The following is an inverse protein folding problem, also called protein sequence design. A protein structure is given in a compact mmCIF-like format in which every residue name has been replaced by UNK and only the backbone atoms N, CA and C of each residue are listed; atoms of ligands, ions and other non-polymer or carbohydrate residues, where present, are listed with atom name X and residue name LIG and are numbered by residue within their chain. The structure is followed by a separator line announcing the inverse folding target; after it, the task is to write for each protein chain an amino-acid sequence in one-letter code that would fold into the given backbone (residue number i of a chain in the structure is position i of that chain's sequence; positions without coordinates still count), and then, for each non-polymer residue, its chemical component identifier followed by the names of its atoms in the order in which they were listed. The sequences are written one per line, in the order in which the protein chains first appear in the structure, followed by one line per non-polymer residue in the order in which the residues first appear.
data_IF_429646640531
#
_entry.id   IF_429646640531
#
_cell.length_a   1.000
_cell.length_b   1.000
_cell.length_c   1.000
_cell.angle_alpha   90.00
_cell.angle_beta   90.00
_cell.angle_gamma   90.00
#
_symmetry.space_group_name_H-M   'P 1'
#
loop_
_entity.id
_entity.type
_entity.pdbx_description
1 polymer ?
#
# COMPACT_ATOMS: atom_id res chain seq x y z
N UNK A 1 -24.02 -19.73 -1.01
CA UNK A 1 -24.43 -18.32 -2.49
C UNK A 1 -23.26 -17.94 -2.83
N UNK A 2 -23.61 -17.65 -4.23
CA UNK A 2 -22.63 -16.32 -5.14
C UNK A 2 -23.36 -14.86 -5.46
N UNK A 3 -21.66 -14.59 -5.26
CA UNK A 3 -22.09 -13.57 -5.85
C UNK A 3 -21.32 -13.28 -7.04
N UNK A 4 -21.81 -12.68 -8.02
CA UNK A 4 -21.49 -12.36 -9.45
C UNK A 4 -21.45 -11.34 -9.98
N UNK A 5 -20.06 -10.37 -10.71
CA UNK A 5 -20.40 -9.32 -11.28
C UNK A 5 -19.66 -9.50 -12.82
N UNK A 6 -19.93 -8.37 -13.83
CA UNK A 6 -19.19 -8.69 -15.54
C UNK A 6 -19.18 -6.78 -15.58
N UNK A 7 -17.97 -7.00 -16.23
CA UNK A 7 -17.55 -5.50 -16.81
C UNK A 7 -16.91 -6.15 -18.15
N UNK A 8 -16.80 -5.08 -18.91
CA UNK A 8 -16.41 -4.94 -20.05
C UNK A 8 -15.12 -4.07 -20.23
N UNK A 9 -13.91 -4.31 -20.49
CA UNK A 9 -12.85 -3.77 -20.12
C UNK A 9 -12.43 -3.51 -21.34
N UNK A 10 -12.10 -2.19 -22.00
CA UNK A 10 -11.82 -1.80 -23.69
C UNK A 10 -9.57 -2.06 -23.84
N UNK A 11 -9.43 -3.39 -23.52
CA UNK A 11 -8.10 -3.70 -23.60
C UNK A 11 -8.30 -5.40 -23.96
N UNK A 12 -7.19 -5.63 -24.37
CA UNK A 12 -6.86 -7.23 -24.99
C UNK A 12 -6.88 -8.16 -23.59
N UNK A 13 -7.46 -9.28 -23.74
CA UNK A 13 -7.60 -10.41 -22.85
C UNK A 13 -5.98 -10.75 -21.99
N UNK A 14 -5.39 -10.44 -22.66
CA UNK A 14 -3.89 -10.23 -21.50
C UNK A 14 -3.86 -9.45 -20.92
N UNK A 15 -4.04 -8.07 -21.35
CA UNK A 15 -3.49 -7.01 -20.47
C UNK A 15 -4.73 -7.09 -19.45
N UNK A 16 -6.18 -7.36 -20.01
CA UNK A 16 -6.84 -7.94 -18.48
C UNK A 16 -6.60 -8.96 -18.03
N UNK A 17 -5.39 -9.55 -17.91
CA UNK A 17 -5.18 -10.84 -17.12
C UNK A 17 -4.24 -9.97 -16.02
N UNK A 18 -3.26 -9.37 -17.16
CA UNK A 18 -2.09 -8.66 -16.19
C UNK A 18 -2.53 -7.82 -14.90
N UNK A 19 -3.76 -7.14 -15.18
CA UNK A 19 -4.32 -5.67 -14.59
C UNK A 19 -5.07 -6.80 -13.13
N UNK A 20 -5.42 -8.11 -13.48
CA UNK A 20 -6.09 -8.71 -12.15
C UNK A 20 -4.74 -9.91 -11.61
N UNK A 21 -3.71 -9.80 -12.30
CA UNK A 21 -2.87 -10.95 -11.52
C UNK A 21 -1.49 -10.50 -11.20
N UNK A 22 -1.14 -9.50 -11.71
CA UNK A 22 -0.04 -8.55 -11.52
C UNK A 22 0.75 -7.98 -10.59
N UNK A 23 1.30 -7.78 -9.56
CA UNK A 23 1.11 -7.41 -7.79
C UNK A 23 0.88 -5.44 -8.82
N UNK A 24 1.74 -5.04 -9.59
CA UNK A 24 1.75 -3.53 -9.93
C UNK A 24 0.56 -3.02 -10.54
N UNK A 25 0.01 -4.08 -11.33
CA UNK A 25 -0.98 -3.44 -11.95
C UNK A 25 -2.50 -3.44 -10.95
N UNK A 26 -2.44 -4.75 -10.08
CA UNK A 26 -3.63 -4.76 -8.90
C UNK A 26 -3.45 -3.76 -8.06
N UNK A 27 -2.30 -2.72 -7.67
CA UNK A 27 -2.59 -2.00 -6.53
C UNK A 27 -2.96 -0.61 -7.59
N UNK A 28 -3.01 -0.68 -8.62
CA UNK A 28 -3.85 0.33 -9.80
C UNK A 28 -5.37 0.56 -9.50
N UNK A 29 -5.59 -0.22 -8.60
CA UNK A 29 -7.24 -0.20 -8.60
C UNK A 29 -7.73 -1.15 -7.49
N UNK A 30 -6.84 -2.11 -6.94
CA UNK A 30 -7.56 -2.79 -5.67
C UNK A 30 -7.09 -3.04 -4.52
N UNK A 31 -5.68 -3.44 -4.47
CA UNK A 31 -4.59 -3.32 -3.42
C UNK A 31 -3.91 -2.02 -3.03
N UNK A 32 -3.64 -2.28 -1.56
CA UNK A 32 -2.40 -1.55 -1.19
C UNK A 32 -1.06 -2.08 -1.50
N UNK A 33 -0.84 -3.21 -1.27
CA UNK A 33 -0.24 -4.67 -1.58
C UNK A 33 -0.10 -6.02 -1.68
N UNK A 34 0.14 -6.66 -2.51
CA UNK A 34 -0.16 -7.71 -3.12
C UNK A 34 1.45 -8.29 -3.26
N UNK A 35 0.97 -9.72 -3.22
CA UNK A 35 2.32 -10.82 -3.14
C UNK A 35 1.30 -11.36 -4.10
N UNK A 36 2.07 -12.72 -5.22
CA UNK A 36 1.01 -13.22 -5.86
C UNK A 36 2.62 -14.57 -6.61
N UNK A 37 2.04 -15.73 -6.41
CA UNK A 37 2.87 -16.76 -6.71
C UNK A 37 1.99 -17.55 -7.69
N UNK A 38 1.82 -16.82 -9.00
CA UNK A 38 0.70 -17.13 -10.08
C UNK A 38 0.88 -18.73 -11.08
N UNK A 39 0.72 -19.35 -10.37
CA UNK A 39 0.36 -20.88 -10.46
C UNK A 39 -0.42 -21.70 -9.76
N UNK A 40 -0.95 -22.67 -10.33
CA UNK A 40 -1.95 -23.77 -9.45
C UNK A 40 -1.13 -23.88 -8.43
N UNK A 41 -1.84 -24.35 -7.22
CA UNK A 41 -0.95 -24.44 -5.90
C UNK A 41 -0.15 -23.39 -5.28
N UNK A 42 -0.01 -22.08 -6.47
CA UNK A 42 1.10 -20.77 -5.55
C UNK A 42 0.22 -20.00 -4.87
N UNK A 43 0.55 -19.44 -3.80
CA UNK A 43 -0.60 -18.48 -2.60
C UNK A 43 -0.54 -17.19 -3.45
N UNK A 44 -2.04 -16.68 -3.02
CA UNK A 44 -1.38 -14.77 -2.63
C UNK A 44 -1.60 -14.23 -1.32
N UNK A 45 -1.08 -13.05 -1.23
CA UNK A 45 -1.76 -12.54 -0.16
C UNK A 45 -1.87 -11.06 -0.84
N UNK A 46 -2.93 -10.36 -0.69
CA UNK A 46 -3.59 -9.00 -1.00
C UNK A 46 -4.26 -7.96 0.13
N UNK A 47 -3.07 -6.92 0.52
CA UNK A 47 -3.84 -5.93 1.39
C UNK A 47 -4.44 -5.35 0.63
N UNK A 48 -5.91 -5.65 0.40
CA UNK A 48 -7.00 -4.83 -0.19
C UNK A 48 -7.26 -3.72 0.09
N UNK A 49 -7.86 -3.26 1.55
CA UNK A 49 -7.70 -1.99 2.48
C UNK A 49 -7.12 -2.01 4.05
N UNK A 50 -6.45 -0.83 4.45
CA UNK A 50 -5.72 -1.17 5.62
C UNK A 50 -6.31 -2.12 6.61
N UNK A 51 -5.66 -2.98 7.24
CA UNK A 51 -6.40 -3.97 8.09
C UNK A 51 -7.30 -4.69 7.66
N UNK A 52 -7.32 -5.14 6.06
CA UNK A 52 -8.08 -5.95 5.50
C UNK A 52 -7.37 -7.00 4.25
N UNK A 53 -6.89 -7.85 4.71
CA UNK A 53 -5.66 -8.77 3.87
C UNK A 53 -6.31 -9.94 3.40
N UNK A 54 -6.73 -9.67 2.21
CA UNK A 54 -6.97 -11.66 1.62
C UNK A 54 -6.01 -12.18 1.36
N UNK A 55 -6.39 -13.58 1.62
CA UNK A 55 -5.23 -14.70 1.43
C UNK A 55 -5.84 -15.95 0.38
N UNK A 56 -5.16 -16.78 0.09
CA UNK A 56 -5.89 -18.31 -0.55
C UNK A 56 -4.80 -18.57 -1.88
N UNK A 57 -5.18 -19.84 -2.11
CA UNK A 57 -4.53 -20.30 -3.06
C UNK A 57 -5.23 -20.42 -5.23
N UNK A 58 -4.67 -20.28 -5.47
CA UNK A 58 -4.69 -20.46 -6.77
C UNK A 58 -4.88 -21.89 -7.14
N UNK A 59 -6.04 -21.96 -7.77
CA UNK A 59 -6.44 -23.51 -8.00
C UNK A 59 -6.34 -23.84 -9.67
N UNK A 60 -6.67 -22.78 -10.11
CA UNK A 60 -6.56 -23.35 -11.86
C UNK A 60 -5.84 -21.52 -12.67
N UNK A 61 -5.21 -21.80 -13.20
CA UNK A 61 -4.36 -20.35 -14.10
C UNK A 61 -4.10 -20.40 -15.62
N UNK A 62 -5.02 -20.28 -15.94
CA UNK A 62 -4.78 -20.06 -17.57
C UNK A 62 -4.88 -18.42 -17.93
N UNK A 63 -3.39 -18.37 -18.69
CA UNK A 63 -3.22 -16.83 -19.08
C UNK A 63 -4.09 -16.62 -19.58
N UNK A 64 -4.60 -14.77 -20.01
CA UNK A 64 -5.82 -14.29 -20.62
C UNK A 64 -7.35 -15.11 -20.97
N UNK A 65 -7.14 -16.03 -20.28
CA UNK A 65 -8.45 -16.75 -20.19
C UNK A 65 -9.25 -17.21 -18.65
N UNK A 66 -8.71 -17.68 -18.00
CA UNK A 66 -9.32 -17.95 -16.26
C UNK A 66 -8.46 -17.89 -15.73
N UNK A 67 -8.74 -17.94 -14.84
CA UNK A 67 -8.46 -17.88 -13.07
C UNK A 67 -9.19 -18.27 -12.23
N UNK A 68 -8.63 -19.29 -11.45
CA UNK A 68 -9.89 -19.97 -10.00
C UNK A 68 -9.09 -19.95 -8.77
N UNK A 69 -9.45 -19.51 -7.54
CA UNK A 69 -8.67 -19.40 -6.08
C UNK A 69 -9.82 -19.26 -5.31
N UNK A 70 -8.65 -19.73 -4.35
CA UNK A 70 -9.33 -19.75 -2.76
C UNK A 70 -9.25 -18.35 -2.49
N UNK A 71 -10.39 -18.16 -1.47
CA UNK A 71 -11.06 -16.66 -1.11
C UNK A 71 -11.35 -17.06 0.74
N UNK A 72 -10.53 -15.83 1.37
CA UNK A 72 -10.49 -15.36 2.13
C UNK A 72 -9.83 -14.02 3.18
N UNK A 73 -10.57 -14.00 4.53
CA UNK A 73 -9.84 -13.07 5.24
C UNK A 73 -8.42 -13.47 6.15
N UNK A 74 -7.52 -12.83 6.25
CA UNK A 74 -6.63 -13.33 7.39
C UNK A 74 -6.93 -12.77 8.59
N UNK A 75 -7.20 -13.67 9.59
CA UNK A 75 -7.34 -13.79 11.27
C UNK A 75 -9.04 -13.24 11.20
N UNK A 76 -10.01 -13.93 9.96
CA UNK A 76 -11.77 -13.89 10.15
C UNK A 76 -11.89 -15.15 10.26
N UNK A 77 -12.49 -15.51 11.60
CA UNK A 77 -13.10 -17.23 11.70
C UNK A 77 -14.28 -17.40 10.68
N UNK A 78 -15.16 -16.55 10.14
CA UNK A 78 -15.70 -16.62 9.46
C UNK A 78 -15.83 -16.79 8.10
N UNK A 79 -15.03 -16.25 7.27
CA UNK A 79 -14.28 -16.31 5.96
C UNK A 79 -12.60 -16.50 6.05
N UNK A 80 -12.17 -17.54 6.50
CA UNK A 80 -10.67 -17.84 6.84
C UNK A 80 -10.31 -17.94 5.05
N UNK A 81 -8.71 -17.83 4.82
CA UNK A 81 -8.21 -18.36 3.89
C UNK A 81 -8.76 -19.47 3.39
N UNK A 82 -9.26 -19.18 1.92
CA UNK A 82 -9.43 -20.71 1.03
C UNK A 82 -11.44 -21.10 1.61
N UNK A 83 -11.81 -20.68 2.21
CA UNK A 83 -13.03 -20.89 2.87
C UNK A 83 -14.11 -20.59 1.55
N UNK A 84 -13.74 -19.82 0.49
CA UNK A 84 -15.05 -19.98 -0.53
C UNK A 84 -13.95 -19.23 -1.90
N UNK A 85 -14.39 -19.70 -2.85
CA UNK A 85 -13.94 -19.80 -4.28
C UNK A 85 -14.18 -18.26 -5.11
N UNK A 86 -13.35 -18.02 -5.73
CA UNK A 86 -13.60 -16.77 -6.77
C UNK A 86 -12.72 -17.53 -8.10
N UNK A 87 -14.03 -16.82 -8.92
CA UNK A 87 -13.70 -17.66 -10.95
C UNK A 87 -13.71 -16.61 -11.01
N UNK A 88 -12.94 -16.01 -12.00
CA UNK A 88 -12.82 -14.68 -12.90
C UNK A 88 -12.86 -15.60 -14.68
N UNK A 89 -13.36 -15.20 -15.27
CA UNK A 89 -13.23 -15.60 -17.20
C UNK A 89 -12.78 -14.68 -17.75
N UNK A 90 -11.99 -14.46 -18.68
CA UNK A 90 -12.05 -13.35 -19.37
C UNK A 90 -12.48 -14.28 -21.08
N UNK A 91 -13.25 -13.08 -21.75
CA UNK A 91 -13.56 -13.63 -23.04
C UNK A 91 -13.95 -12.40 -24.19
N UNK A 92 -12.89 -12.21 -24.99
CA UNK A 92 -12.95 -11.46 -25.83
C UNK A 92 -14.30 -10.78 -26.48
N UNK A 93 -14.86 -10.14 -26.70
CA UNK A 93 -15.73 -8.73 -27.00
C UNK A 93 -15.82 -7.71 -27.84
N UNK A 94 -16.65 -7.49 -28.81
CA UNK A 94 -16.40 -6.24 -29.34
C UNK A 94 -16.55 -5.83 -28.42
N UNK A 95 -15.62 -4.44 -28.93
CA UNK A 95 -14.86 -3.37 -27.83
C UNK A 95 -13.87 -3.88 -26.93
N UNK A 96 -13.43 -5.29 -26.45
CA UNK A 96 -12.01 -5.56 -25.60
C UNK A 96 -12.84 -7.23 -25.44
N UNK A 97 -12.25 -6.85 -23.61
CA UNK A 97 -12.52 -8.63 -22.89
C UNK A 97 -13.72 -8.49 -21.67
N UNK A 98 -14.58 -9.06 -22.15
CA UNK A 98 -15.88 -9.17 -21.20
C UNK A 98 -14.66 -10.37 -19.61
N UNK A 99 -15.23 -9.23 -19.09
CA UNK A 99 -14.20 -10.26 -17.69
C UNK A 99 -15.48 -10.41 -16.62
N UNK A 100 -15.64 -11.57 -15.93
CA UNK A 100 -17.34 -12.07 -15.26
C UNK A 100 -16.20 -12.55 -14.49
N UNK A 101 -16.96 -12.48 -12.72
CA UNK A 101 -16.42 -12.85 -11.66
C UNK A 101 -17.30 -13.92 -11.02
N UNK A 102 -17.42 -14.93 -9.98
CA UNK A 102 -17.92 -15.71 -9.92
C UNK A 102 -17.61 -16.05 -8.64
N UNK A 103 -18.44 -15.79 -7.62
CA UNK A 103 -17.86 -15.87 -6.21
C UNK A 103 -18.59 -16.76 -5.50
N UNK A 104 -18.24 -17.86 -5.12
CA UNK A 104 -18.99 -19.41 -4.77
C UNK A 104 -18.93 -19.58 -3.38
N UNK A 105 -19.61 -19.93 -2.19
CA UNK A 105 -19.20 -20.65 -0.78
C UNK A 105 -19.42 -19.31 0.28
N UNK A 106 -20.37 -18.65 -0.39
CA UNK A 106 -20.44 -17.38 0.81
C UNK A 106 -22.04 -18.00 1.63
N UNK A 107 -21.95 -17.20 2.49
CA UNK A 107 -23.21 -17.07 3.46
C UNK A 107 -24.34 -15.85 2.79
N UNK A 108 -25.52 -15.90 2.87
CA UNK A 108 -26.22 -14.74 2.89
C UNK A 108 -25.94 -13.23 3.18
N UNK A 109 -25.65 -13.25 4.43
CA UNK A 109 -24.50 -12.12 4.67
C UNK A 109 -23.65 -11.91 4.01
N UNK A 110 -22.00 -12.64 3.62
CA UNK A 110 -21.44 -12.36 3.45
C UNK A 110 -21.45 -12.14 1.77
N UNK A 111 -22.40 -12.41 1.13
CA UNK A 111 -22.77 -12.29 -0.44
C UNK A 111 -23.22 -10.64 -0.22
N UNK A 112 -24.14 -9.81 0.18
CA UNK A 112 -23.84 -8.32 0.19
C UNK A 112 -22.93 -7.40 0.28
N UNK A 113 -22.20 -7.99 1.22
CA UNK A 113 -20.78 -7.42 2.12
C UNK A 113 -19.95 -7.62 0.16
N UNK A 114 -19.60 -8.83 0.17
CA UNK A 114 -18.51 -8.58 -0.99
C UNK A 114 -19.53 -7.91 -2.58
N UNK A 115 -20.32 -8.27 -2.60
CA UNK A 115 -20.60 -7.53 -3.80
C UNK A 115 -20.35 -6.13 -3.77
N UNK A 116 -20.98 -5.20 -2.71
CA UNK A 116 -20.29 -4.12 -2.58
C UNK A 116 -18.81 -3.87 -2.85
N UNK A 117 -18.24 -4.74 -2.30
CA UNK A 117 -16.73 -4.77 -2.47
C UNK A 117 -16.33 -5.12 -4.06
N UNK A 118 -17.13 -5.90 -4.70
CA UNK A 118 -16.93 -6.26 -6.45
C UNK A 118 -17.36 -5.24 -6.59
N UNK A 119 -18.46 -4.65 -6.40
CA UNK A 119 -19.00 -3.13 -6.93
C UNK A 119 -17.46 -1.93 -7.03
N UNK A 120 -17.34 -1.77 -5.87
CA UNK A 120 -16.41 -0.68 -5.77
C UNK A 120 -15.20 -1.34 -6.72
N UNK A 121 -14.43 -2.23 -6.66
CA UNK A 121 -13.04 -2.10 -7.76
C UNK A 121 -13.55 -2.54 -8.29
N UNK A 122 -14.46 -3.27 -9.48
CA UNK A 122 -15.03 -3.30 -10.69
C UNK A 122 -14.91 -1.95 -11.28
N UNK A 123 -15.25 -1.15 -10.71
CA UNK A 123 -15.76 0.20 -11.52
C UNK A 123 -14.13 1.07 -11.13
N UNK A 124 -13.27 0.87 -10.15
CA UNK A 124 -11.84 1.23 -10.68
C UNK A 124 -11.03 0.44 -11.32
N UNK A 125 -11.36 -0.88 -12.05
CA UNK A 125 -10.88 -1.61 -12.69
C UNK A 125 -11.36 -1.13 -14.34
N UNK A 126 -12.28 -0.71 -13.94
CA UNK A 126 -12.42 -0.40 -15.91
C UNK A 126 -11.84 0.96 -16.00
N UNK A 127 -12.12 1.75 -14.94
CA UNK A 127 -11.16 3.57 -15.11
C UNK A 127 -9.83 2.99 -15.60
N UNK A 128 -9.24 1.64 -14.49
CA UNK A 128 -7.52 1.48 -14.45
C UNK A 128 -7.45 0.99 -15.69
N UNK A 129 -8.44 -0.13 -16.35
CA UNK A 129 -7.89 -0.64 -18.17
C UNK A 129 -8.33 0.49 -19.05
N UNK A 130 -8.88 1.90 -18.66
CA UNK A 130 -8.84 2.70 -19.73
C UNK A 130 -7.76 3.82 -19.30
N UNK A 131 -7.21 4.64 -18.50
CA UNK A 131 -6.43 5.28 -17.91
C UNK A 131 -4.86 4.30 -17.77
N UNK A 132 -4.59 3.64 -17.38
CA UNK A 132 -3.21 2.60 -16.18
C UNK A 132 -3.58 2.87 -15.46
N UNK A 133 -4.55 3.66 -14.43
CA UNK A 133 -4.79 3.72 -13.03
C UNK A 133 -5.72 4.30 -12.52
N UNK A 134 -6.83 3.97 -11.53
CA UNK A 134 -8.13 4.04 -11.34
C UNK A 134 -7.82 5.33 -9.98
N UNK A 135 -6.77 5.85 -10.10
CA UNK A 135 -6.41 6.92 -8.62
C UNK A 135 -6.67 6.65 -7.29
N UNK A 136 -6.29 7.43 -6.63
CA UNK A 136 -6.57 7.41 -5.03
C UNK A 136 -8.23 6.36 -4.66
N UNK A 137 -7.78 5.92 -3.67
CA UNK A 137 -9.03 5.07 -3.32
C UNK A 137 -9.20 5.26 -1.83
N UNK A 138 -10.09 5.99 -1.31
CA UNK A 138 -10.72 6.79 -0.07
C UNK A 138 -10.74 5.19 1.29
N UNK A 139 -10.83 4.26 0.51
CA UNK A 139 -11.03 2.51 1.33
C UNK A 139 -9.70 2.34 1.95
N UNK A 140 -8.63 2.93 0.89
CA UNK A 140 -7.42 2.24 1.38
C UNK A 140 -6.72 3.79 1.71
N UNK A 141 -7.05 5.16 1.90
CA UNK A 141 -6.58 6.07 2.79
C UNK A 141 -7.14 6.45 4.31
N UNK A 142 -8.32 5.48 4.09
CA UNK A 142 -9.19 5.53 5.53
C UNK A 142 -9.26 4.62 6.29
N UNK A 143 -8.46 4.72 6.86
CA UNK A 143 -8.70 3.18 7.87
C UNK A 143 -9.73 3.01 9.23
N UNK A 144 -10.57 2.31 9.20
CA UNK A 144 -11.57 2.10 10.08
C UNK A 144 -11.08 2.10 11.52
N UNK A 145 -9.78 1.68 11.82
CA UNK A 145 -9.54 1.16 12.83
C UNK A 145 -7.72 1.86 13.25
N UNK A 146 -7.55 2.58 13.42
CA UNK A 146 -5.81 3.52 13.52
C UNK A 146 -5.06 2.54 14.35
N UNK A 147 -4.14 2.03 14.07
CA UNK A 147 -2.92 1.07 14.66
C UNK A 147 -2.10 1.54 13.70
N UNK A 148 -1.12 1.05 14.46
CA UNK A 148 0.85 1.06 13.66
C UNK A 148 0.61 0.49 12.56
N UNK A 149 -0.22 -0.49 11.99
CA UNK A 149 -0.20 -1.14 10.89
C UNK A 149 -0.81 -0.71 9.89
N UNK A 150 -2.09 -0.68 10.17
CA UNK A 150 -3.34 0.15 9.52
C UNK A 150 -2.99 1.45 9.25
N UNK A 151 -2.22 2.19 9.57
CA UNK A 151 -2.00 3.29 9.51
C UNK A 151 -0.59 3.58 8.36
N UNK A 152 0.24 2.39 8.57
CA UNK A 152 1.72 2.02 7.96
C UNK A 152 0.87 1.53 6.86
N UNK A 153 -0.01 0.89 6.37
CA UNK A 153 -0.91 0.55 5.06
C UNK A 153 -1.03 1.78 4.51
N UNK A 154 -1.98 2.59 5.09
CA UNK A 154 -2.84 3.83 4.55
C UNK A 154 -1.67 4.70 4.16
N UNK A 155 -0.36 4.55 4.98
CA UNK A 155 0.29 5.67 4.14
C UNK A 155 0.84 5.27 3.43
N UNK A 156 1.28 3.75 3.08
CA UNK A 156 1.77 3.29 2.17
C UNK A 156 0.80 3.76 0.95
N UNK A 157 -0.34 3.44 0.88
CA UNK A 157 -1.36 3.87 -0.17
C UNK A 157 -1.38 5.40 -1.02
N UNK A 158 -0.94 6.23 0.36
CA UNK A 158 -1.27 7.61 -0.08
C UNK A 158 0.73 7.95 -0.35
N UNK A 159 1.57 7.15 -0.17
CA UNK A 159 2.98 7.62 -0.46
C UNK A 159 3.26 6.75 -2.04
N UNK A 160 2.32 6.07 -2.74
CA UNK A 160 2.37 5.45 -3.73
C UNK A 160 1.32 5.81 -5.04
N UNK A 161 0.15 6.60 -4.41
CA UNK A 161 -0.88 7.68 -5.24
C UNK A 161 0.73 8.95 -6.00
N UNK A 162 1.70 8.99 -4.81
CA UNK A 162 2.71 10.13 -5.69
C UNK A 162 3.63 9.52 -6.43
N UNK A 163 4.53 8.43 -5.72
CA UNK A 163 5.72 7.84 -6.47
C UNK A 163 4.94 7.45 -8.03
N UNK A 164 3.59 7.11 -8.09
CA UNK A 164 3.37 6.84 -9.76
C UNK A 164 3.51 7.67 -10.65
N UNK A 165 3.49 8.79 -10.34
CA UNK A 165 3.77 10.06 -11.54
C UNK A 165 5.44 10.26 -11.51
N UNK A 166 6.07 9.83 -10.74
CA UNK A 166 7.49 9.77 -10.99
C UNK A 166 8.10 9.12 -11.85
N UNK A 167 8.73 9.67 -13.14
CA UNK A 167 9.10 9.27 -14.18
C UNK A 167 10.99 9.44 -13.89
N UNK A 168 11.52 8.94 -14.89
CA UNK A 168 13.18 9.03 -15.07
C UNK A 168 13.60 10.28 -15.09
N UNK A 169 12.73 11.29 -15.73
CA UNK A 169 12.97 12.67 -15.54
C UNK A 169 13.09 13.48 -14.90
N UNK A 170 12.32 12.73 -13.67
CA UNK A 170 12.31 13.42 -11.77
C UNK A 170 13.53 13.43 -11.14
N UNK A 171 14.09 12.19 -11.11
CA UNK A 171 14.94 11.59 -10.35
C UNK A 171 16.33 12.48 -9.81
N UNK A 172 16.62 13.50 -10.53
CA UNK A 172 17.22 14.59 -10.59
C UNK A 172 17.08 15.12 -9.85
N UNK A 173 15.71 15.85 -9.56
CA UNK A 173 15.26 17.02 -9.05
C UNK A 173 15.42 16.63 -7.66
N UNK A 174 15.79 18.24 -6.92
CA UNK A 174 16.09 18.73 -5.57
C UNK A 174 14.88 17.69 -4.39
N UNK A 175 14.65 18.04 -3.57
CA UNK A 175 13.78 17.42 -2.89
C UNK A 175 13.41 18.32 -1.48
N UNK A 176 12.73 18.48 -0.75
CA UNK A 176 12.87 19.67 0.33
C UNK A 176 13.59 18.89 1.65
N UNK A 177 13.74 17.22 1.84
CA UNK A 177 14.51 16.46 2.21
C UNK A 177 16.03 16.75 1.58
N UNK A 178 16.84 18.12 2.23
CA UNK A 178 18.25 18.98 1.06
C UNK A 178 19.28 18.12 1.02
N UNK A 179 19.46 16.85 1.52
CA UNK A 179 20.48 16.14 1.34
C UNK A 179 20.29 14.75 -0.08
N UNK A 180 18.46 14.57 -0.30
CA UNK A 180 18.38 14.13 -1.67
C UNK A 180 17.78 14.60 -2.82
N UNK A 181 18.16 14.45 -3.98
CA UNK A 181 17.29 13.93 -4.77
C UNK A 181 16.05 13.33 -5.00
N UNK A 182 14.94 13.01 -5.85
CA UNK A 182 13.89 12.16 -5.70
C UNK A 182 14.45 10.73 -6.10
N UNK A 183 15.59 10.69 -7.28
CA UNK A 183 16.19 8.80 -6.88
C UNK A 183 16.78 8.50 -5.95
N UNK A 184 17.72 9.35 -4.98
CA UNK A 184 18.44 9.29 -3.96
C UNK A 184 17.41 8.79 -2.59
N UNK A 185 16.14 10.03 -2.22
CA UNK A 185 15.33 10.05 -1.90
C UNK A 185 14.71 8.64 -1.66
N UNK A 186 14.44 8.44 -2.94
CA UNK A 186 13.81 6.36 -3.47
C UNK A 186 14.24 5.73 -2.87
N UNK A 187 15.88 5.60 -2.94
CA UNK A 187 16.82 4.62 -2.47
C UNK A 187 16.67 4.55 -0.39
N UNK A 188 16.52 5.93 -0.12
CA UNK A 188 16.44 6.16 1.40
C UNK A 188 15.22 5.42 1.75
N UNK A 189 14.09 5.74 1.35
CA UNK A 189 13.27 5.03 1.68
C UNK A 189 12.74 3.76 1.56
N UNK A 190 13.69 3.04 0.57
CA UNK A 190 13.49 1.68 0.40
C UNK A 190 14.85 1.06 1.65
N UNK A 191 15.29 1.87 1.71
CA UNK A 191 16.63 1.49 2.83
C UNK A 191 16.10 1.57 3.98
N UNK A 192 14.95 2.38 4.60
CA UNK A 192 14.28 2.48 5.85
C UNK A 192 13.47 1.34 5.70
N UNK A 193 12.56 0.79 4.73
CA UNK A 193 11.62 0.09 5.06
C UNK A 193 12.44 -1.91 5.33
N UNK A 194 13.55 -1.79 4.38
CA UNK A 194 14.74 -2.79 4.98
C UNK A 194 15.18 -2.25 6.77
N UNK A 195 15.45 -1.93 7.13
CA UNK A 195 15.72 -1.41 8.52
C UNK A 195 14.66 -1.73 9.36
N UNK A 196 13.75 -1.66 9.34
CA UNK A 196 12.10 -1.29 9.78
C UNK A 196 11.52 -2.67 9.51
N UNK A 197 11.63 -3.43 8.54
CA UNK A 197 11.42 -5.31 8.48
C UNK A 197 12.44 -5.97 8.55
N UNK A 198 13.91 -5.46 9.24
CA UNK A 198 14.52 -6.19 9.52
C UNK A 198 14.72 -5.68 11.26
N UNK A 199 14.06 -4.79 11.84
CA UNK A 199 13.80 -4.96 13.59
C UNK A 199 12.49 -5.72 13.97
N UNK A 200 12.07 -6.12 12.85
CA UNK A 200 10.58 -6.98 12.86
C UNK A 200 11.04 -8.53 12.25
N UNK A 201 12.63 -9.08 12.00
CA UNK A 201 12.92 -10.01 11.96
C UNK A 201 13.24 -10.72 10.45
N UNK A 202 12.77 -9.85 9.54
CA UNK A 202 12.55 -10.15 8.38
C UNK A 202 13.87 -9.75 7.64
N UNK A 203 14.33 -10.60 6.45
CA UNK A 203 14.94 -10.25 5.28
C UNK A 203 15.08 -9.28 4.42
N UNK A 204 14.67 -8.52 4.11
CA UNK A 204 13.51 -7.25 3.27
C UNK A 204 14.54 -7.48 2.05
N UNK A 205 14.34 -7.42 1.23
CA UNK A 205 14.96 -7.93 -0.35
C UNK A 205 14.82 -6.99 -1.33
N UNK A 206 15.54 -5.83 -2.09
CA UNK A 206 15.30 -4.97 -2.83
C UNK A 206 15.03 -5.18 -4.27
N UNK A 207 14.15 -4.94 -4.81
CA UNK A 207 13.97 -4.89 -6.66
C UNK A 207 15.22 -3.52 -7.02
N UNK A 208 15.78 -4.30 -8.16
CA UNK A 208 16.84 -3.62 -8.80
C UNK A 208 16.04 -2.76 -9.91
N UNK A 209 15.26 -3.39 -10.47
CA UNK A 209 14.46 -2.61 -11.69
C UNK A 209 13.19 -2.24 -11.48
N UNK A 210 12.27 -1.45 -12.26
CA UNK A 210 10.85 -1.22 -12.04
C UNK A 210 10.81 0.22 -12.05
N UNK A 211 9.31 0.60 -11.54
CA UNK A 211 9.19 2.33 -10.86
C UNK A 211 9.94 2.67 -10.05
N UNK A 212 9.79 3.54 -9.59
CA UNK A 212 10.24 4.17 -8.39
C UNK A 212 8.90 3.73 -7.06
N UNK A 213 7.52 3.63 -7.64
CA UNK A 213 6.40 3.11 -7.13
C UNK A 213 7.08 1.50 -6.50
N UNK A 214 6.80 0.95 -7.72
CA UNK A 214 7.29 -0.34 -7.60
C UNK A 214 7.98 -1.12 -6.62
N UNK A 215 8.90 -0.29 -6.70
CA UNK A 215 10.51 -1.20 -6.23
C UNK A 215 10.12 -0.39 -4.26
N UNK A 216 9.79 0.31 -4.24
CA UNK A 216 9.07 0.98 -3.05
C UNK A 216 8.18 -0.13 -2.54
N UNK A 217 7.04 0.01 -3.08
CA UNK A 217 6.17 -0.81 -2.81
C UNK A 217 6.38 -2.61 -2.20
N UNK A 218 7.44 -2.84 -3.05
CA UNK A 218 7.84 -4.42 -3.19
C UNK A 218 8.92 -4.55 -1.63
N UNK A 219 9.35 -3.63 -1.40
CA UNK A 219 10.32 -3.30 0.16
C UNK A 219 9.41 -3.26 1.12
N UNK A 220 8.08 -2.30 0.88
CA UNK A 220 7.35 -1.76 2.40
C UNK A 220 6.46 -2.90 2.17
N UNK A 221 6.07 -3.69 1.37
CA UNK A 221 5.40 -4.81 1.78
C UNK A 221 5.93 -6.19 2.44
N UNK A 222 6.79 -6.51 2.31
CA UNK A 222 7.88 -7.32 3.16
C UNK A 222 8.32 -6.69 4.32
N UNK A 223 8.28 -5.95 4.68
CA UNK A 223 8.10 -5.09 5.89
C UNK A 223 7.14 -4.88 6.30
N UNK A 224 5.95 -4.69 6.20
CA UNK A 224 4.63 -4.76 6.73
C UNK A 224 4.00 -6.18 6.80
N UNK A 225 4.71 -7.31 5.93
CA UNK A 225 4.21 -8.62 6.52
C UNK A 225 4.95 -9.52 7.40
N UNK A 226 6.39 -8.30 7.86
CA UNK A 226 6.97 -8.53 8.85
C UNK A 226 6.84 -8.34 10.15
N UNK A 227 6.29 -7.01 10.49
CA UNK A 227 5.52 -6.50 11.58
C UNK A 227 4.24 -7.03 11.96
N UNK A 228 3.31 -7.41 10.99
CA UNK A 228 2.11 -7.93 10.98
C UNK A 228 2.62 -9.56 11.64
N UNK A 229 3.38 -10.26 11.06
CA UNK A 229 3.47 -11.58 11.80
C UNK A 229 4.13 -11.67 13.24
N UNK A 230 4.75 -10.41 13.21
CA UNK A 230 5.75 -10.59 14.49
C UNK A 230 4.99 -10.08 15.55
N UNK A 231 3.89 -9.07 15.56
CA UNK A 231 3.28 -8.74 16.00
C UNK A 231 3.63 -7.09 16.80
N UNK A 232 2.64 -6.79 17.73
CA UNK A 232 3.10 -4.86 18.17
C UNK A 232 3.76 -5.48 19.69
N UNK A 233 3.42 -6.62 20.22
CA UNK A 233 3.84 -6.55 21.35
C UNK A 233 5.48 -6.44 22.00
N UNK A 234 5.95 -6.15 23.19
CA UNK A 234 7.03 -6.24 23.56
C UNK A 234 7.96 -5.51 23.25
N UNK A 235 9.47 -5.76 22.43
CA UNK A 235 10.56 -4.17 22.61
C UNK A 235 11.24 -4.74 20.96
N UNK A 236 11.96 -4.68 20.64
CA UNK A 236 12.54 -4.54 19.31
C UNK A 236 13.87 -4.11 19.57
N UNK A 237 15.29 -4.45 18.87
CA UNK A 237 16.59 -3.48 19.03
C UNK A 237 16.80 -2.79 18.07
N UNK A 238 16.83 -1.34 18.53
CA UNK A 238 17.10 0.07 17.76
C UNK A 238 19.03 0.56 18.22
N UNK A 239 19.96 -0.16 17.40
CA UNK A 239 21.00 0.39 17.81
C UNK A 239 21.32 -0.91 19.31
N UNK A 240 21.79 0.01 20.26
CA UNK A 240 22.36 -0.44 21.40
C UNK A 240 21.13 -0.21 22.15
N UNK A 241 20.00 -0.10 21.91
CA UNK A 241 19.07 0.40 23.10
C UNK A 241 17.88 -0.46 22.41
N UNK A 242 16.73 -0.75 23.48
CA UNK A 242 15.14 -1.28 23.08
C UNK A 242 14.47 0.09 22.52
N UNK A 243 13.48 -0.45 22.15
CA UNK A 243 12.37 0.15 21.39
C UNK A 243 10.86 -0.85 21.52
N UNK A 244 9.82 -0.15 22.44
CA UNK A 244 8.28 -0.81 22.05
C UNK A 244 8.57 -0.98 20.49
N UNK A 245 7.50 -2.31 20.10
CA UNK A 245 7.97 -2.82 18.66
C UNK A 245 6.44 -2.00 18.28
N UNK A 246 5.26 -1.68 19.18
CA UNK A 246 4.42 -0.70 18.58
C UNK A 246 4.82 0.81 17.84
N UNK A 247 5.79 1.44 18.85
CA UNK A 247 6.48 2.54 18.55
C UNK A 247 7.25 2.23 17.31
N UNK A 248 8.22 1.06 17.08
CA UNK A 248 9.00 0.92 15.67
C UNK A 248 8.26 0.41 14.73
N UNK A 249 7.07 0.04 14.72
CA UNK A 249 6.43 -0.14 13.39
C UNK A 249 5.78 0.70 13.22
N UNK A 250 5.37 1.99 14.14
CA UNK A 250 4.69 3.58 13.71
C UNK A 250 5.43 3.83 12.94
N UNK A 251 7.29 4.32 12.91
CA UNK A 251 8.10 4.37 12.34
C UNK A 251 7.78 4.30 10.75
N UNK A 252 7.22 3.38 10.11
CA UNK A 252 6.71 2.94 8.75
C UNK A 252 5.62 4.24 8.38
N UNK A 253 5.02 4.22 9.22
CA UNK A 253 4.05 5.56 8.77
C UNK A 253 4.45 7.08 8.75
N UNK A 254 5.74 7.61 9.66
CA UNK A 254 6.44 8.67 9.38
C UNK A 254 6.95 8.92 8.31
N UNK A 255 7.69 7.74 8.37
CA UNK A 255 8.99 8.07 6.88
C UNK A 255 7.65 7.73 4.98
N UNK A 256 7.39 7.00 5.16
CA UNK A 256 6.02 6.89 4.13
C UNK A 256 4.95 8.20 4.16
N UNK A 257 4.54 9.04 4.77
CA UNK A 257 3.80 10.57 4.90
C UNK A 257 4.89 11.44 4.82
N UNK A 258 5.68 11.26 5.43
CA UNK A 258 6.43 12.72 5.47
C UNK A 258 7.36 12.75 4.09
N UNK A 259 7.83 11.41 3.45
CA UNK A 259 8.37 11.38 2.44
C UNK A 259 7.81 11.37 1.34
N UNK A 260 6.37 11.21 1.67
CA UNK A 260 5.20 11.35 0.27
C UNK A 260 5.04 12.80 -0.05
N UNK A 261 5.21 14.14 0.86
CA UNK A 261 5.27 15.07 1.00
C UNK A 261 6.90 15.80 0.06
N UNK A 262 7.67 14.87 0.58
CA UNK A 262 8.86 15.56 -0.18
C UNK A 262 8.87 15.00 -1.67
N UNK A 263 8.37 14.36 -2.04
CA UNK A 263 8.20 13.74 -3.49
C UNK A 263 7.16 14.67 -4.02
N UNK A 264 5.79 14.70 -3.38
CA UNK A 264 4.96 15.71 -3.85
C UNK A 264 5.49 16.68 -4.34
N UNK A 265 5.95 17.56 -3.41
CA UNK A 265 6.77 19.09 -3.32
C UNK A 265 7.51 19.26 -4.89
N UNK A 266 8.58 18.36 -4.67
CA UNK A 266 9.77 17.97 -5.95
C UNK A 266 9.31 17.64 -7.25
N UNK A 267 7.94 17.14 -7.30
CA UNK A 267 7.02 17.00 -8.44
C UNK A 267 6.29 17.55 -8.68
N UNK A 268 5.74 18.91 -8.20
CA UNK A 268 4.74 19.44 -7.80
C UNK A 268 2.98 18.95 -8.09
N UNK A 269 2.82 18.09 -7.12
CA UNK A 269 1.96 17.27 -6.47
C UNK A 269 1.36 17.04 -5.41
N UNK A 270 0.95 16.75 -4.94
CA UNK A 270 -0.37 17.09 -3.55
C UNK A 270 -0.01 15.53 -3.14
N UNK A 271 -0.44 15.72 -1.87
CA UNK A 271 -0.30 14.27 -0.87
C UNK A 271 -1.87 14.38 -0.15
N UNK A 272 -2.68 13.63 -0.95
CA UNK A 272 -3.79 13.13 -0.52
C UNK A 272 -3.91 12.23 0.84
N UNK A 273 -4.03 12.87 2.24
CA UNK A 273 -4.25 11.85 3.21
C UNK A 273 -5.66 12.46 4.14
N UNK A 274 -6.02 11.51 4.70
CA UNK A 274 -7.32 12.33 5.54
C UNK A 274 -6.64 13.21 7.09
N UNK A 275 -7.36 13.87 7.57
CA UNK A 275 -6.74 14.21 9.01
C UNK A 275 -6.65 13.81 9.44
N UNK A 276 -7.60 12.52 10.32
CA UNK A 276 -7.57 11.66 11.01
C UNK A 276 -5.50 10.75 11.18
N UNK A 277 -5.99 10.66 9.64
CA UNK A 277 -4.23 9.92 9.45
C UNK A 277 -2.91 10.44 9.64
N UNK A 278 -3.35 12.27 9.58
CA UNK A 278 -2.33 12.90 9.65
C UNK A 278 -2.05 12.86 11.25
N UNK A 279 -3.01 13.16 11.82
CA UNK A 279 -3.06 13.35 12.95
C UNK A 279 -2.09 12.05 14.10
N UNK A 280 -2.75 11.10 13.19
CA UNK A 280 -2.26 9.57 14.23
C UNK A 280 -0.42 9.58 13.85
N UNK A 281 -0.13 10.07 12.40
CA UNK A 281 1.15 10.28 12.08
C UNK A 281 1.72 11.35 12.49
N UNK A 282 1.17 12.84 13.37
CA UNK A 282 1.58 13.57 13.90
C UNK A 282 1.86 13.54 15.40
N UNK A 283 1.36 12.27 16.10
CA UNK A 283 1.36 11.81 17.58
C UNK A 283 2.71 11.01 17.58
N UNK A 284 2.91 9.77 16.51
CA UNK A 284 3.92 8.82 16.11
C UNK A 284 5.00 9.59 16.17
N UNK A 285 5.24 10.54 15.36
CA UNK A 285 6.62 11.64 14.78
C UNK A 285 7.08 12.37 16.36
N UNK A 286 5.70 12.84 17.41
CA UNK A 286 6.06 13.22 18.47
C UNK A 286 7.02 12.09 18.92
N UNK A 287 6.43 11.34 19.14
CA UNK A 287 7.26 9.74 20.74
C UNK A 287 8.52 9.41 19.60
N UNK A 288 8.78 9.39 18.18
CA UNK A 288 9.88 8.64 17.60
C UNK A 288 10.98 9.88 17.07
N UNK A 289 10.36 11.59 16.86
CA UNK A 289 11.80 12.41 16.49
C UNK A 289 12.01 12.90 17.98
N UNK A 290 13.24 12.57 18.92
CA UNK A 290 13.38 12.83 19.77
C UNK A 290 14.56 14.13 19.44
N UNK A 291 14.66 14.99 20.74
CA UNK A 291 15.65 16.00 20.66
C UNK A 291 17.19 15.01 20.34
N UNK A 292 17.33 14.18 21.23
CA UNK A 292 18.57 13.26 20.66
C UNK A 292 18.85 13.08 19.60
N UNK A 293 17.69 12.70 18.42
CA UNK A 293 17.33 11.96 16.71
C UNK A 293 18.35 13.44 16.08
N UNK A 294 17.54 14.45 16.99
CA UNK A 294 17.65 16.14 16.05
C UNK A 294 19.27 16.35 16.17
N UNK A 295 19.54 16.46 17.43
CA UNK A 295 21.01 16.57 18.07
C UNK A 295 22.26 15.85 17.40
N UNK A 296 21.72 14.47 16.86
CA UNK A 296 22.73 13.87 15.69
C UNK A 296 22.28 13.48 14.17
N UNK A 297 21.80 14.47 13.94
CA UNK A 297 21.54 14.62 12.32
C UNK A 297 20.51 13.70 11.83
N UNK A 298 20.07 13.42 12.65
CA UNK A 298 18.89 12.27 11.58
C UNK A 298 17.65 12.78 11.79
N UNK A 299 17.63 13.92 12.04
CA UNK A 299 16.27 15.42 11.92
C UNK A 299 16.73 16.57 12.24
N UNK A 300 15.95 17.54 11.24
CA UNK A 300 16.48 18.53 11.28
C UNK A 300 15.72 19.26 12.21
N UNK A 301 16.14 20.57 12.81
CA UNK A 301 15.30 21.06 14.07
C UNK A 301 13.61 21.70 13.19
N UNK A 302 12.45 21.46 14.51
CA UNK A 302 11.11 21.70 13.66
C UNK A 302 11.31 23.21 13.58
N UNK A 303 10.79 23.38 12.45
CA UNK A 303 9.57 24.81 12.31
C UNK A 303 9.31 25.17 13.00
N UNK A 304 8.69 26.00 13.17
CA UNK A 304 7.93 27.19 13.74
C UNK A 304 6.32 27.32 13.01
N UNK A 305 5.36 26.95 12.84
CA UNK A 305 4.11 26.99 12.41
C UNK A 305 2.93 27.93 13.00
N UNK A 306 2.07 28.77 12.50
CA UNK A 306 0.78 29.14 13.17
C UNK A 306 0.08 27.92 13.42
N UNK A 307 -0.31 27.73 14.64
CA UNK A 307 -0.96 26.75 15.02
C UNK A 307 -2.63 26.12 14.56
N UNK A 308 -2.93 27.54 13.58
CA UNK A 308 -3.79 27.42 13.28
C UNK A 308 -4.05 26.29 11.46
N UNK A 309 -2.54 26.61 10.95
CA UNK A 309 -2.33 26.24 9.41
C UNK A 309 -3.01 24.61 9.72
N UNK A 310 -2.74 23.65 8.37
CA UNK A 310 -3.19 22.63 8.45
C UNK A 310 -2.43 21.62 8.63
N UNK A 311 -3.11 20.56 9.14
CA UNK A 311 -2.31 19.20 9.88
C UNK A 311 -1.29 18.85 9.39
N UNK A 312 -1.02 18.54 8.04
CA UNK A 312 -0.27 18.13 7.12
C UNK A 312 1.13 18.61 7.22
N UNK A 313 0.87 20.64 7.04
CA UNK A 313 1.81 21.60 7.52
C UNK A 313 2.68 21.19 8.75
N UNK A 314 1.50 21.13 9.74
CA UNK A 314 2.11 20.92 11.05
C UNK A 314 2.79 19.70 11.44
N UNK A 315 2.27 18.68 10.80
CA UNK A 315 3.47 17.59 10.43
C UNK A 315 4.78 17.72 10.25
N UNK A 316 4.67 18.40 8.52
CA UNK A 316 6.26 18.27 7.92
C UNK A 316 7.09 19.54 8.54
N UNK A 317 6.60 20.38 9.16
CA UNK A 317 7.29 21.56 10.10
C UNK A 317 7.79 20.71 11.50
N UNK A 318 7.18 19.92 11.92
CA UNK A 318 7.49 19.21 13.14
C UNK A 318 8.39 18.01 12.54
N UNK A 319 9.14 17.95 11.07
CA UNK A 319 9.61 17.12 10.72
C UNK A 319 10.65 17.48 10.63
N UNK A 320 10.64 19.16 10.32
CA UNK A 320 12.10 19.50 10.19
C UNK A 320 12.18 20.71 8.98
N UNK A 321 10.50 20.60 8.04
CA UNK A 321 11.28 20.85 6.69
C UNK A 321 10.30 22.05 7.01
N UNK A 322 11.24 23.08 6.04
CA UNK A 322 10.14 24.49 5.61
C UNK A 322 8.87 24.28 4.81
N UNK A 323 7.39 25.17 5.54
CA UNK A 323 6.46 24.99 5.18
C UNK A 323 6.37 25.15 3.32
N UNK A 324 5.86 24.50 2.25
CA UNK A 324 5.61 24.72 1.15
C UNK A 324 5.10 25.86 0.75
#
# INVERSE_FOLDING_TARGET
MLAQKTVLLPVSADEAFALITEPDRLRRWKTVSARVDLRAGGQYRWTVTPGHIAAGTFVEVEPGRRIVFGWGWEGSPDLAPDASTVTITLEPAEGGTLVTLVHDGLTEQQVASHLAGWNHFFARLEVAASTGDAGPDEWAAVPADLNPLTCAEATLAVCQNVLRAIGEGDLDKPTPCSEFTVGQLAGHLIGSMVSLGGMAGAVVTTAETGTVESRVAFAAQQALEAWDKRGLEGSVKRGEGDMPAELAAGILSVELLVHAWDFAVATGQRVNASDELIHYVLDLAHKVISPQGRRSGLFADAVEVDPDVEILDRLIAFSGRPAA
#
